data_IF_184739743701
#
_entry.id   IF_184739743701
#
_cell.length_a   1.000
_cell.length_b   1.000
_cell.length_c   1.000
_cell.angle_alpha   90.00
_cell.angle_beta   90.00
_cell.angle_gamma   90.00
#
_symmetry.space_group_name_H-M   'P 1'
#
loop_
_entity.id
_entity.type
_entity.pdbx_description
1 polymer ?
#
# COMPACT_ATOMS: atom_id res chain seq x y z
N UNK A 1 -24.07 -35.85 -9.15
CA UNK A 1 -24.23 -34.61 -8.87
C UNK A 1 -24.63 -33.92 -7.43
N UNK A 2 -23.65 -33.09 -6.97
CA UNK A 2 -24.57 -32.80 -5.16
C UNK A 2 -25.04 -31.53 -5.80
N UNK A 3 -26.51 -31.45 -5.13
CA UNK A 3 -26.96 -30.17 -5.00
C UNK A 3 -26.98 -29.48 -4.56
N UNK A 4 -26.27 -29.25 -3.20
CA UNK A 4 -25.45 -28.22 -2.81
C UNK A 4 -24.39 -27.40 -2.80
N UNK A 5 -23.79 -28.10 -3.70
CA UNK A 5 -22.02 -27.84 -4.72
C UNK A 5 -22.73 -26.76 -5.73
N UNK A 6 -23.88 -27.48 -6.49
CA UNK A 6 -24.31 -26.99 -8.24
C UNK A 6 -24.84 -25.60 -7.32
N UNK A 7 -25.78 -25.19 -5.95
CA UNK A 7 -26.58 -24.22 -5.55
C UNK A 7 -25.68 -23.56 -5.18
N UNK A 8 -24.49 -23.81 -4.26
CA UNK A 8 -23.41 -22.69 -3.72
C UNK A 8 -22.44 -22.10 -4.98
N UNK A 9 -21.90 -23.19 -6.20
CA UNK A 9 -22.07 -22.31 -7.40
C UNK A 9 -22.33 -21.66 -7.80
N UNK A 10 -23.71 -21.22 -8.20
CA UNK A 10 -24.84 -20.51 -8.85
C UNK A 10 -25.15 -19.44 -8.06
N UNK A 11 -25.17 -19.58 -6.64
CA UNK A 11 -25.03 -18.85 -5.28
C UNK A 11 -23.75 -17.54 -5.60
N UNK A 12 -22.63 -17.82 -5.48
CA UNK A 12 -21.83 -17.77 -5.48
C UNK A 12 -20.91 -16.54 -6.66
N UNK A 13 -21.35 -17.18 -7.69
CA UNK A 13 -21.38 -16.97 -9.65
C UNK A 13 -22.37 -15.67 -9.57
N UNK A 14 -23.70 -15.76 -9.40
CA UNK A 14 -24.33 -14.61 -9.22
C UNK A 14 -24.03 -13.43 -8.24
N UNK A 15 -23.55 -13.52 -7.00
CA UNK A 15 -23.36 -12.75 -6.08
C UNK A 15 -22.40 -11.81 -6.33
N UNK A 16 -21.07 -12.76 -7.18
CA UNK A 16 -19.68 -11.85 -7.56
C UNK A 16 -20.53 -10.89 -8.74
N UNK A 17 -20.53 -11.49 -9.44
CA UNK A 17 -21.33 -10.92 -10.92
C UNK A 17 -22.41 -9.65 -10.72
N UNK A 18 -23.62 -9.63 -9.49
CA UNK A 18 -23.86 -8.26 -9.35
C UNK A 18 -23.48 -7.15 -8.99
N UNK A 19 -22.55 -7.36 -8.76
CA UNK A 19 -21.08 -6.31 -8.05
C UNK A 19 -19.94 -6.30 -9.54
N UNK A 20 -20.25 -6.88 -10.29
CA UNK A 20 -19.02 -6.79 -11.71
C UNK A 20 -17.55 -7.22 -10.95
N UNK A 21 -17.48 -8.27 -9.96
CA UNK A 21 -16.32 -8.51 -9.59
C UNK A 21 -15.31 -9.19 -10.78
N UNK A 22 -14.09 -8.52 -10.57
CA UNK A 22 -12.99 -8.97 -11.59
C UNK A 22 -12.03 -9.04 -10.79
N UNK A 23 -10.75 -10.34 -11.50
CA UNK A 23 -9.64 -10.65 -10.47
C UNK A 23 -8.97 -8.92 -10.95
N UNK A 24 -8.28 -8.32 -9.51
CA UNK A 24 -7.72 -7.23 -9.88
C UNK A 24 -6.56 -7.00 -10.64
N UNK A 25 -5.77 -8.12 -11.56
CA UNK A 25 -4.77 -7.76 -12.33
C UNK A 25 -5.44 -9.01 -13.48
N UNK A 26 -5.47 -9.74 -13.84
CA UNK A 26 -6.04 -10.55 -15.11
C UNK A 26 -7.64 -9.84 -15.97
N UNK A 27 -8.47 -8.78 -15.02
CA UNK A 27 -9.63 -8.64 -15.56
C UNK A 27 -10.68 -9.55 -15.67
N UNK A 28 -10.29 -10.82 -15.42
CA UNK A 28 -10.99 -12.13 -15.61
C UNK A 28 -12.51 -11.66 -14.52
N UNK A 29 -13.44 -12.42 -15.16
CA UNK A 29 -14.49 -12.58 -14.21
C UNK A 29 -14.14 -13.59 -12.48
N UNK A 30 -14.76 -13.05 -11.71
CA UNK A 30 -14.36 -13.48 -10.08
C UNK A 30 -14.74 -15.47 -10.24
N UNK A 31 -15.78 -15.62 -10.68
CA UNK A 31 -15.86 -16.87 -11.22
C UNK A 31 -14.77 -17.75 -11.28
N UNK A 32 -14.02 -17.89 -12.52
CA UNK A 32 -12.61 -18.15 -12.24
C UNK A 32 -12.27 -18.72 -11.01
N UNK A 33 -11.74 -17.51 -10.55
CA UNK A 33 -10.94 -17.77 -9.09
C UNK A 33 -11.77 -18.85 -8.25
N UNK A 34 -12.77 -18.79 -8.30
CA UNK A 34 -13.89 -19.53 -7.19
C UNK A 34 -14.15 -21.16 -8.19
N UNK A 35 -13.85 -20.79 -9.15
CA UNK A 35 -13.91 -22.45 -10.00
C UNK A 35 -12.94 -23.43 -9.77
N UNK A 36 -11.03 -22.07 -9.74
CA UNK A 36 -10.44 -23.00 -9.43
C UNK A 36 -9.45 -23.37 -7.83
N UNK A 37 -10.36 -22.63 -7.11
CA UNK A 37 -10.05 -23.06 -5.83
C UNK A 37 -11.04 -24.53 -5.35
N UNK A 38 -12.18 -23.95 -6.01
CA UNK A 38 -13.10 -25.45 -6.07
C UNK A 38 -12.33 -26.92 -6.46
N UNK A 39 -12.11 -26.81 -7.55
CA UNK A 39 -11.34 -27.42 -8.71
C UNK A 39 -10.31 -28.20 -7.26
N UNK A 40 -9.20 -27.42 -7.17
CA UNK A 40 -8.37 -27.71 -5.75
C UNK A 40 -8.48 -28.61 -4.54
N UNK A 41 -9.85 -28.06 -4.21
CA UNK A 41 -10.10 -28.75 -3.23
C UNK A 41 -10.98 -30.48 -3.46
N UNK A 42 -11.04 -30.01 -4.44
CA UNK A 42 -12.02 -31.46 -5.12
C UNK A 42 -11.13 -32.86 -5.61
N UNK A 43 -9.86 -32.45 -6.12
CA UNK A 43 -8.52 -33.44 -6.04
C UNK A 43 -7.96 -34.14 -4.66
N UNK A 44 -8.52 -33.46 -3.78
CA UNK A 44 -8.30 -33.84 -2.46
C UNK A 44 -9.21 -34.06 -0.69
N UNK A 45 -10.49 -34.02 -1.55
CA UNK A 45 -11.75 -34.76 -0.86
C UNK A 45 -12.85 -34.63 -1.56
N UNK A 46 -14.21 -35.59 -1.05
CA UNK A 46 -15.30 -35.36 -1.80
C UNK A 46 -16.21 -34.93 -1.15
N UNK A 47 -16.19 -34.38 0.04
CA UNK A 47 -17.06 -33.74 1.10
C UNK A 47 -17.75 -32.27 0.32
N UNK A 48 -18.88 -32.31 0.69
CA UNK A 48 -19.47 -31.63 -0.47
C UNK A 48 -19.60 -29.92 0.37
N UNK A 49 -19.86 -30.35 1.42
CA UNK A 49 -19.96 -28.90 2.46
C UNK A 49 -18.46 -27.91 2.32
N UNK A 50 -17.64 -28.91 2.16
CA UNK A 50 -16.16 -28.28 1.87
C UNK A 50 -16.33 -27.38 0.54
N UNK A 51 -16.25 -28.11 -0.46
CA UNK A 51 -16.65 -28.05 -1.88
C UNK A 51 -17.33 -26.82 -2.18
N UNK A 52 -18.74 -26.30 -1.20
CA UNK A 52 -19.69 -25.43 -1.03
C UNK A 52 -19.01 -24.18 -0.30
N UNK A 53 -18.20 -24.56 0.87
CA UNK A 53 -17.35 -23.56 1.28
C UNK A 53 -16.38 -22.66 0.29
N UNK A 54 -15.82 -23.57 -0.16
CA UNK A 54 -14.83 -23.54 -2.01
C UNK A 54 -15.13 -22.53 -2.39
N UNK A 55 -16.68 -22.63 -2.85
CA UNK A 55 -17.21 -22.01 -4.13
C UNK A 55 -17.89 -20.37 -2.93
N UNK A 56 -18.19 -20.19 -1.83
CA UNK A 56 -18.77 -19.65 -0.96
C UNK A 56 -17.30 -18.67 -0.02
N UNK A 57 -15.95 -18.78 -0.17
CA UNK A 57 -15.46 -18.71 0.92
C UNK A 57 -15.04 -16.68 0.29
N UNK A 58 -15.27 -16.50 -0.57
CA UNK A 58 -14.96 -15.09 -0.17
C UNK A 58 -16.63 -13.91 -0.56
N UNK A 59 -18.03 -14.96 -0.61
CA UNK A 59 -19.21 -14.20 -0.51
C UNK A 59 -19.22 -13.36 0.22
N UNK A 60 -19.25 -13.76 1.60
CA UNK A 60 -19.18 -12.83 2.85
C UNK A 60 -17.89 -11.15 2.81
N UNK A 61 -17.03 -11.76 1.86
CA UNK A 61 -16.33 -10.38 2.25
C UNK A 61 -16.35 -9.75 1.38
N UNK A 62 -16.87 -9.96 0.34
CA UNK A 62 -16.49 -9.05 -1.26
C UNK A 62 -18.17 -8.96 -1.28
N UNK A 63 -19.02 -9.22 -0.97
CA UNK A 63 -20.29 -9.60 -1.59
C UNK A 63 -21.72 -8.67 -0.70
N UNK A 64 -22.68 -8.69 -1.04
CA UNK A 64 -23.79 -8.50 -0.11
C UNK A 64 -23.99 -9.52 0.74
N UNK A 65 -23.82 -10.54 0.72
CA UNK A 65 -24.16 -11.95 1.16
C UNK A 65 -24.13 -12.13 2.87
N UNK A 66 -24.58 -12.27 3.29
CA UNK A 66 -24.36 -12.35 5.23
C UNK A 66 -24.44 -13.75 5.84
N UNK A 67 -23.41 -13.97 6.67
CA UNK A 67 -23.37 -15.57 7.43
C UNK A 67 -24.60 -16.07 7.42
N UNK A 68 -25.78 -15.43 7.78
CA UNK A 68 -27.59 -16.07 8.07
C UNK A 68 -27.98 -16.40 6.56
N UNK A 69 -27.48 -15.64 5.36
CA UNK A 69 -28.11 -16.29 4.78
C UNK A 69 -27.31 -17.61 4.16
N UNK A 70 -25.87 -17.54 4.00
CA UNK A 70 -25.07 -18.97 3.96
C UNK A 70 -25.71 -20.32 4.59
N UNK A 71 -26.03 -19.28 6.10
CA UNK A 71 -26.43 -20.61 7.18
C UNK A 71 -28.02 -21.09 7.16
N UNK A 72 -28.65 -20.35 6.00
CA UNK A 72 -30.34 -20.40 5.49
C UNK A 72 -30.32 -21.07 4.58
N UNK A 73 -29.49 -20.81 3.44
CA UNK A 73 -29.14 -21.53 2.28
C UNK A 73 -28.60 -22.88 2.25
N UNK A 74 -27.38 -22.71 3.22
CA UNK A 74 -26.36 -24.47 2.78
C UNK A 74 -26.06 -25.30 3.94
N UNK A 75 -27.30 -24.34 5.39
CA UNK A 75 -26.76 -25.30 6.58
C UNK A 75 -25.62 -24.67 7.56
N UNK A 76 -25.66 -24.63 8.98
CA UNK A 76 -24.69 -24.65 9.33
C UNK A 76 -23.57 -25.15 9.20
N UNK A 77 -22.75 -26.36 9.02
CA UNK A 77 -21.85 -26.85 8.66
C UNK A 77 -21.27 -25.65 7.42
N UNK A 78 -22.08 -25.44 6.44
CA UNK A 78 -20.78 -24.88 5.59
C UNK A 78 -21.04 -23.02 5.87
N UNK A 79 -21.92 -22.79 6.58
CA UNK A 79 -21.63 -21.54 7.43
C UNK A 79 -20.75 -21.22 8.66
N UNK A 80 -20.34 -22.65 9.12
CA UNK A 80 -18.84 -22.63 9.78
C UNK A 80 -17.84 -22.60 9.42
N UNK A 81 -17.70 -23.35 8.43
CA UNK A 81 -16.47 -23.08 7.58
C UNK A 81 -16.06 -22.27 6.65
N UNK A 82 -17.45 -21.09 5.90
CA UNK A 82 -17.18 -20.05 5.56
C UNK A 82 -16.46 -18.94 6.85
N UNK A 83 -17.53 -19.13 8.19
CA UNK A 83 -17.27 -18.17 8.82
C UNK A 83 -15.60 -17.81 9.33
N UNK A 84 -15.06 -19.67 9.31
CA UNK A 84 -13.44 -20.03 9.81
C UNK A 84 -12.66 -19.18 8.28
N UNK A 85 -12.94 -18.57 7.11
CA UNK A 85 -12.48 -18.65 6.33
C UNK A 85 -12.66 -16.95 5.92
N UNK A 86 -13.53 -16.25 6.49
CA UNK A 86 -14.01 -14.74 6.24
C UNK A 86 -12.81 -14.27 7.44
N UNK A 87 -12.41 -13.22 6.87
CA UNK A 87 -11.33 -12.28 7.49
C UNK A 87 -12.06 -11.54 9.00
N UNK A 88 -11.55 -11.56 9.92
CA UNK A 88 -12.32 -10.94 11.26
C UNK A 88 -11.43 -9.50 11.43
N UNK A 89 -10.48 -9.18 10.56
CA UNK A 89 -9.78 -8.06 11.20
C UNK A 89 -10.77 -6.25 10.87
N UNK A 90 -10.79 -5.77 11.59
CA UNK A 90 -11.49 -4.65 11.29
C UNK A 90 -10.80 -3.28 10.82
N UNK A 91 -11.02 -2.34 9.88
CA UNK A 91 -9.89 -0.71 9.49
C UNK A 91 -9.58 -0.40 10.64
N UNK A 92 -10.14 0.03 12.10
CA UNK A 92 -9.69 0.14 13.08
C UNK A 92 -8.83 -0.27 13.95
N UNK A 93 -8.80 -2.07 13.97
CA UNK A 93 -7.35 -2.93 14.49
C UNK A 93 -5.70 -2.43 14.12
N UNK A 94 -6.13 -1.34 13.63
CA UNK A 94 -4.45 -0.88 13.23
C UNK A 94 -4.08 -1.20 11.76
N UNK A 95 -2.32 -0.70 11.81
CA UNK A 95 -1.75 -1.14 10.06
C UNK A 95 -1.96 -2.50 9.42
N UNK A 96 -1.99 -3.11 8.51
CA UNK A 96 -2.00 -4.06 7.62
C UNK A 96 -1.29 -5.46 8.50
N UNK A 97 -0.31 -5.61 8.80
CA UNK A 97 0.88 -5.88 9.76
C UNK A 97 -0.32 -6.58 11.02
N UNK A 98 -0.63 -5.71 11.25
CA UNK A 98 -1.74 -6.39 12.47
C UNK A 98 -2.97 -6.76 12.01
N UNK A 99 -4.01 -5.96 11.25
CA UNK A 99 -4.94 -6.98 10.67
C UNK A 99 -4.80 -7.96 10.16
N UNK A 100 -3.70 -8.40 9.79
CA UNK A 100 -2.83 -9.50 8.89
C UNK A 100 -2.39 -10.96 10.03
N UNK A 101 -2.56 -9.65 11.17
CA UNK A 101 -1.71 -11.08 12.50
C UNK A 101 -3.27 -11.52 13.03
N UNK A 102 -4.20 -10.50 13.71
CA UNK A 102 -5.40 -10.83 13.38
C UNK A 102 -6.15 -12.06 12.71
N UNK A 103 -6.43 -11.62 11.42
CA UNK A 103 -7.02 -13.03 10.82
C UNK A 103 -5.72 -14.29 10.41
N UNK A 104 -4.70 -14.22 10.52
CA UNK A 104 -4.00 -15.23 10.97
C UNK A 104 -4.44 -15.83 12.23
N UNK A 105 -4.34 -15.63 13.13
CA UNK A 105 -4.86 -15.77 14.70
C UNK A 105 -6.02 -16.47 14.34
N UNK A 106 -7.06 -16.16 14.01
CA UNK A 106 -8.37 -16.59 13.63
C UNK A 106 -8.47 -17.43 12.59
N UNK A 107 -7.95 -18.02 11.47
CA UNK A 107 -7.69 -19.23 10.41
C UNK A 107 -6.91 -20.10 11.75
N UNK A 108 -5.66 -19.93 12.40
CA UNK A 108 -5.32 -20.58 12.94
C UNK A 108 -5.96 -21.20 14.06
N UNK A 109 -6.77 -20.74 14.47
CA UNK A 109 -7.94 -21.83 15.25
C UNK A 109 -8.90 -21.86 14.58
N UNK A 110 -8.94 -21.79 13.02
CA UNK A 110 -10.14 -22.65 12.46
C UNK A 110 -9.80 -23.96 12.48
N UNK A 111 -10.74 -25.19 11.64
CA UNK A 111 -11.09 -25.86 11.57
C UNK A 111 -10.26 -26.68 9.94
N UNK A 112 -9.56 -27.95 10.15
CA UNK A 112 -8.56 -28.47 9.61
C UNK A 112 -9.33 -28.67 7.81
N UNK A 113 -10.86 -28.32 7.96
CA UNK A 113 -11.25 -28.36 6.74
C UNK A 113 -11.52 -26.97 6.10
N UNK A 114 -11.82 -25.68 7.16
CA UNK A 114 -11.09 -24.44 6.10
C UNK A 114 -9.77 -24.08 6.06
N UNK A 115 -9.15 -24.37 6.74
CA UNK A 115 -7.33 -24.43 6.35
C UNK A 115 -7.11 -25.07 5.30
N UNK A 116 -7.91 -26.04 4.73
CA UNK A 116 -7.79 -27.03 3.63
C UNK A 116 -7.97 -26.51 2.26
N UNK A 117 -9.25 -25.41 2.22
CA UNK A 117 -10.01 -24.57 1.58
C UNK A 117 -9.05 -23.27 1.56
N UNK A 118 -8.38 -23.01 2.60
CA UNK A 118 -7.36 -21.52 2.67
C UNK A 118 -5.96 -21.73 1.86
N UNK A 119 -5.64 -23.17 1.54
CA UNK A 119 -4.50 -23.77 1.39
C UNK A 119 -4.83 -23.75 -0.10
N UNK A 120 -5.98 -24.16 -0.54
CA UNK A 120 -6.71 -23.80 -1.98
C UNK A 120 -6.97 -22.34 -2.70
N UNK A 121 -7.05 -21.43 -2.07
CA UNK A 121 -7.39 -19.91 -1.93
C UNK A 121 -6.01 -19.46 -2.25
N UNK A 122 -4.35 -19.65 -0.84
CA UNK A 122 -3.54 -19.37 -1.11
C UNK A 122 -3.11 -19.41 -2.54
N UNK A 123 -2.85 -20.92 -3.04
CA UNK A 123 -1.98 -21.37 -4.29
C UNK A 123 -2.45 -20.88 -5.54
N UNK A 124 -4.12 -20.25 -5.93
CA UNK A 124 -4.34 -19.64 -7.33
C UNK A 124 -4.75 -18.51 -6.85
N UNK A 125 -4.37 -17.49 -5.62
CA UNK A 125 -3.98 -16.43 -5.57
C UNK A 125 -2.38 -15.93 -5.53
N UNK A 126 -1.51 -16.90 -5.33
CA UNK A 126 -0.13 -17.12 -5.33
C UNK A 126 0.36 -16.87 -6.88
N UNK A 127 -0.33 -17.55 -7.61
CA UNK A 127 0.00 -18.14 -9.24
C UNK A 127 -0.59 -16.80 -9.77
N UNK A 128 -1.52 -16.10 -9.29
CA UNK A 128 -2.09 -14.88 -10.12
C UNK A 128 -1.85 -13.72 -9.96
N UNK A 129 -0.93 -13.65 -8.57
CA UNK A 129 -0.21 -12.06 -8.35
C UNK A 129 0.76 -12.59 -8.75
N UNK A 130 1.42 -13.52 -8.72
CA UNK A 130 3.23 -13.75 -9.21
C UNK A 130 3.12 -13.33 -10.86
N UNK A 131 1.78 -13.92 -11.15
CA UNK A 131 2.51 -13.69 -12.41
C UNK A 131 2.14 -11.91 -13.42
N UNK A 132 1.28 -11.60 -13.02
CA UNK A 132 0.61 -9.92 -12.99
C UNK A 132 1.09 -8.73 -12.16
N UNK A 133 1.81 -9.30 -10.84
CA UNK A 133 2.13 -8.18 -10.04
C UNK A 133 3.45 -7.92 -9.03
N UNK A 134 4.71 -8.83 -10.27
CA UNK A 134 5.74 -9.26 -9.07
C UNK A 134 6.28 -8.66 -7.77
N UNK A 135 5.63 -7.26 -7.82
CA UNK A 135 5.87 -6.07 -6.40
C UNK A 135 5.52 -6.27 -5.17
N UNK A 136 4.02 -6.49 -5.39
CA UNK A 136 3.12 -7.27 -4.81
C UNK A 136 3.13 -8.37 -4.06
N UNK A 137 3.44 -9.38 -5.07
CA UNK A 137 4.23 -10.74 -4.86
C UNK A 137 4.94 -10.97 -3.90
N UNK A 138 6.25 -9.94 -3.43
CA UNK A 138 7.31 -10.32 -2.74
C UNK A 138 6.13 -9.99 -1.11
N UNK A 139 5.32 -9.10 -1.25
CA UNK A 139 4.57 -8.96 -0.01
C UNK A 139 3.44 -10.07 0.22
N UNK A 140 2.68 -10.33 -0.39
CA UNK A 140 1.96 -11.74 -0.29
C UNK A 140 2.51 -12.79 0.01
N UNK A 141 4.14 -12.72 -0.41
CA UNK A 141 4.76 -14.07 -0.06
C UNK A 141 5.31 -14.60 1.24
N UNK A 142 5.68 -13.23 1.79
CA UNK A 142 5.90 -13.40 3.18
C UNK A 142 4.36 -13.87 4.28
N UNK A 143 3.60 -12.82 3.55
CA UNK A 143 2.47 -13.59 4.15
C UNK A 143 1.59 -14.40 4.04
N UNK A 144 1.67 -15.60 2.83
CA UNK A 144 1.69 -16.65 2.40
C UNK A 144 2.65 -17.44 3.83
N UNK A 145 3.57 -16.90 3.99
CA UNK A 145 4.75 -17.90 4.63
C UNK A 145 3.97 -17.76 6.05
N UNK A 146 3.71 -17.16 6.39
CA UNK A 146 3.33 -16.66 7.82
C UNK A 146 1.92 -17.85 7.99
N UNK A 147 1.26 -17.17 7.04
CA UNK A 147 0.01 -17.98 7.20
C UNK A 147 0.37 -20.06 6.78
N UNK A 148 0.93 -20.43 6.03
CA UNK A 148 1.40 -21.78 6.26
C UNK A 148 1.77 -22.19 7.27
N UNK A 149 2.36 -21.53 8.06
CA UNK A 149 2.71 -21.65 9.62
C UNK A 149 1.30 -22.22 10.66
N UNK A 150 0.11 -21.66 9.92
CA UNK A 150 -0.55 -21.93 11.28
C UNK A 150 -2.01 -22.85 10.42
N UNK A 151 -1.45 -23.37 8.98
CA UNK A 151 -2.19 -23.81 8.19
C UNK A 151 -1.95 -25.73 8.03
N UNK A 152 -1.11 -25.78 9.46
CA UNK A 152 -0.43 -27.29 9.22
C UNK A 152 -1.55 -28.66 9.55
N UNK A 153 -2.50 -28.13 9.58
CA UNK A 153 -3.29 -29.29 9.97
C UNK A 153 -4.54 -29.10 9.01
N UNK A 154 -4.32 -28.56 7.66
CA UNK A 154 -5.24 -28.62 6.73
C UNK A 154 -4.70 -29.92 6.20
N UNK A 155 -4.90 -30.24 4.63
CA UNK A 155 -4.46 -31.19 3.96
C UNK A 155 -3.18 -31.02 3.69
N UNK A 156 -2.29 -32.38 3.64
CA UNK A 156 -1.05 -32.65 3.45
C UNK A 156 -0.55 -32.23 2.03
N UNK A 157 -1.38 -32.80 1.26
CA UNK A 157 -1.10 -32.62 -0.60
C UNK A 157 -1.47 -31.47 -0.95
N UNK A 158 -2.24 -30.40 -0.07
CA UNK A 158 -2.36 -29.13 -0.83
C UNK A 158 -1.43 -27.97 0.21
N UNK A 159 -0.99 -28.83 0.95
CA UNK A 159 0.11 -27.70 2.03
C UNK A 159 1.68 -28.14 1.42
N UNK A 160 1.53 -28.81 0.82
CA UNK A 160 3.00 -29.30 0.19
C UNK A 160 2.83 -28.83 -1.34
N UNK A 161 1.64 -28.68 -2.08
CA UNK A 161 1.14 -28.45 -3.18
C UNK A 161 1.51 -26.47 -2.93
N UNK A 162 1.12 -25.91 -1.88
CA UNK A 162 1.55 -24.63 -1.46
C UNK A 162 2.63 -24.08 -1.11
N UNK A 163 3.29 -24.83 -0.55
CA UNK A 163 4.70 -24.70 -0.20
C UNK A 163 5.59 -24.68 -1.66
N UNK A 164 5.03 -25.34 -2.38
CA UNK A 164 5.95 -25.67 -3.98
C UNK A 164 5.46 -24.84 -4.82
N UNK A 165 4.04 -23.96 -4.65
CA UNK A 165 3.88 -22.65 -5.32
C UNK A 165 4.27 -21.37 -4.71
N UNK A 166 4.68 -21.72 -3.56
CA UNK A 166 5.80 -20.40 -2.97
C UNK A 166 6.71 -20.47 -3.58
N UNK A 167 8.12 -21.49 -3.69
CA UNK A 167 8.88 -22.17 -3.62
C UNK A 167 9.48 -21.67 -5.43
N UNK A 168 8.38 -22.13 -6.24
CA UNK A 168 8.25 -21.33 -7.83
C UNK A 168 8.08 -20.11 -7.60
N UNK A 169 7.31 -19.49 -6.94
CA UNK A 169 7.02 -18.11 -7.51
C UNK A 169 7.99 -17.42 -6.90
N UNK A 170 8.69 -17.67 -6.05
CA UNK A 170 10.20 -16.97 -5.42
C UNK A 170 10.90 -17.17 -6.45
N UNK A 171 11.16 -18.55 -7.16
CA UNK A 171 12.65 -18.93 -7.99
C UNK A 171 12.05 -17.74 -9.81
N UNK A 172 10.68 -18.04 -9.58
CA UNK A 172 10.14 -16.96 -11.09
C UNK A 172 10.12 -15.79 -10.76
N UNK A 173 10.10 -15.37 -9.72
CA UNK A 173 10.82 -13.84 -9.23
C UNK A 173 11.81 -13.30 -9.14
N UNK A 174 13.13 -14.15 -8.43
CA UNK A 174 14.44 -14.09 -8.58
C UNK A 174 15.06 -14.32 -10.09
N UNK A 175 14.43 -14.96 -10.48
CA UNK A 175 15.04 -15.45 -12.14
C UNK A 175 14.38 -13.92 -13.35
N UNK A 176 13.48 -13.39 -12.95
CA UNK A 176 12.69 -12.45 -14.05
C UNK A 176 13.49 -11.08 -13.43
N UNK A 177 14.36 -10.74 -11.98
CA UNK A 177 15.06 -10.08 -11.56
C UNK A 177 16.18 -10.35 -12.00
N UNK A 178 16.79 -11.30 -12.41
CA UNK A 178 17.73 -11.62 -13.50
C UNK A 178 17.73 -11.14 -14.56
N UNK A 179 16.60 -10.49 -15.72
CA UNK A 179 16.43 -10.41 -16.49
C UNK A 179 16.24 -9.09 -16.81
N UNK A 180 15.37 -8.55 -15.51
CA UNK A 180 14.75 -6.90 -15.75
C UNK A 180 15.60 -6.55 -14.34
N UNK A 181 16.62 -5.61 -15.15
CA UNK A 181 17.48 -4.67 -13.97
C UNK A 181 16.38 -3.98 -13.61
N UNK A 182 15.97 -4.09 -11.47
CA UNK A 182 15.99 -3.52 -10.78
C UNK A 182 15.67 -4.32 -9.32
N UNK A 183 16.55 -4.44 -8.56
CA UNK A 183 16.40 -3.95 -6.73
C UNK A 183 15.14 -4.51 -6.14
N UNK A 184 15.60 -5.67 -5.71
CA UNK A 184 14.25 -5.87 -4.51
C UNK A 184 13.86 -4.96 -3.42
N UNK A 185 12.75 -5.37 -3.04
CA UNK A 185 11.53 -4.54 -2.23
C UNK A 185 11.99 -5.39 -0.92
N UNK A 186 13.19 -5.86 -0.48
CA UNK A 186 13.90 -6.35 0.77
C UNK A 186 13.85 -4.31 1.54
N UNK A 187 13.87 -4.96 3.18
CA UNK A 187 14.35 -3.26 3.45
C UNK A 187 15.45 -2.53 3.18
N UNK A 188 15.56 -2.86 1.86
CA UNK A 188 17.06 -2.04 1.34
C UNK A 188 16.60 -0.29 1.61
N UNK A 189 17.34 0.57 2.38
CA UNK A 189 17.31 1.57 2.65
C UNK A 189 16.89 2.05 3.94
N UNK A 190 16.11 0.90 4.62
CA UNK A 190 15.95 1.21 5.97
C UNK A 190 16.28 2.10 6.60
N UNK A 191 18.08 1.69 6.60
CA UNK A 191 19.12 2.71 7.32
C UNK A 191 18.90 4.00 7.28
N UNK A 192 18.88 4.15 5.98
CA UNK A 192 18.71 5.39 5.42
C UNK A 192 17.51 6.60 5.96
N UNK A 193 16.40 6.20 6.67
CA UNK A 193 15.66 6.46 7.34
C UNK A 193 15.36 6.59 8.57
N UNK A 194 16.38 5.53 9.47
CA UNK A 194 15.83 5.37 10.62
C UNK A 194 17.41 5.58 11.57
N UNK A 195 18.59 5.72 10.59
CA UNK A 195 20.01 6.30 11.63
C UNK A 195 20.00 7.72 11.56
N UNK A 196 18.88 8.42 11.63
CA UNK A 196 18.87 10.22 11.67
C UNK A 196 18.84 10.54 12.79
N UNK A 197 20.14 11.19 13.21
CA UNK A 197 20.83 11.91 14.49
C UNK A 197 20.19 12.82 14.83
N UNK A 198 18.80 13.41 14.47
CA UNK A 198 18.13 14.20 14.75
C UNK A 198 16.66 14.10 15.20
N UNK A 199 16.16 12.77 15.48
CA UNK A 199 14.65 11.99 15.51
C UNK A 199 13.59 13.51 16.10
N UNK A 200 14.15 14.28 17.13
CA UNK A 200 13.26 15.10 17.59
C UNK A 200 12.85 15.86 16.62
N UNK A 201 13.55 16.57 15.48
CA UNK A 201 13.50 17.44 14.35
C UNK A 201 12.08 16.61 13.68
N UNK A 202 12.66 15.37 13.22
CA UNK A 202 11.54 14.31 12.31
C UNK A 202 10.50 14.76 12.94
N UNK A 203 10.15 14.07 14.34
CA UNK A 203 9.16 13.79 14.80
C UNK A 203 8.51 15.37 14.81
N UNK A 204 8.78 16.53 15.31
CA UNK A 204 8.34 17.74 14.91
C UNK A 204 7.85 18.27 13.80
N UNK A 205 8.29 17.90 12.79
CA UNK A 205 8.12 17.75 11.63
C UNK A 205 7.35 17.21 10.86
N UNK A 206 7.17 15.84 11.11
CA UNK A 206 5.75 14.85 10.66
C UNK A 206 4.76 14.99 11.27
N UNK A 207 4.94 15.64 12.76
CA UNK A 207 3.60 16.02 13.28
C UNK A 207 3.07 17.47 13.05
N UNK A 208 4.16 18.69 12.25
CA UNK A 208 3.62 19.38 11.88
C UNK A 208 2.67 20.04 10.77
N UNK A 209 2.13 18.54 10.14
CA UNK A 209 0.82 18.37 9.03
C UNK A 209 -0.03 17.38 9.79
N UNK A 210 -1.04 17.64 9.04
CA UNK A 210 -2.24 16.65 9.86
C UNK A 210 -3.10 16.82 8.07
N UNK A 211 -3.69 15.57 8.07
CA UNK A 211 -4.42 15.67 7.16
C UNK A 211 -5.89 16.77 6.63
N UNK A 212 -6.09 17.37 7.75
CA UNK A 212 -7.01 18.22 7.69
C UNK A 212 -6.52 19.42 7.31
N UNK A 213 -5.29 19.48 7.50
CA UNK A 213 -4.43 20.68 6.66
C UNK A 213 -4.48 20.85 4.97
N UNK A 214 -5.09 19.34 4.63
CA UNK A 214 -4.76 19.07 2.89
C UNK A 214 -6.00 18.39 2.44
N UNK A 215 -7.09 18.33 3.30
CA UNK A 215 -8.18 17.92 3.01
C UNK A 215 -9.13 19.06 2.41
N UNK A 216 -9.87 19.04 1.28
CA UNK A 216 -10.76 19.80 0.74
C UNK A 216 -11.97 19.10 1.44
N UNK A 217 -13.43 20.09 1.37
CA UNK A 217 -14.47 19.58 1.74
C UNK A 217 -15.26 18.41 0.76
N UNK A 218 -15.72 17.46 0.95
CA UNK A 218 -16.64 16.77 0.50
C UNK A 218 -17.80 17.25 0.69
N UNK A 219 -18.08 17.51 -0.91
CA UNK A 219 -19.51 17.86 -1.66
C UNK A 219 -20.64 16.64 -1.32
N UNK A 220 -21.56 16.60 -0.73
CA UNK A 220 -22.68 15.30 -0.34
C UNK A 220 -24.09 15.74 -0.96
N UNK A 221 -24.56 14.60 -1.62
CA UNK A 221 -25.60 14.75 -2.09
C UNK A 221 -27.09 13.54 -1.27
N UNK A 222 -28.52 14.24 -1.18
CA UNK A 222 -29.06 12.98 -0.47
C UNK A 222 -29.50 11.93 -1.16
N UNK A 223 -29.81 10.78 -0.62
CA UNK A 223 -29.95 9.81 -2.17
C UNK A 223 -31.31 9.61 -2.88
N UNK A 224 -32.01 10.75 -2.55
CA UNK A 224 -33.28 10.79 -3.20
C UNK A 224 -32.95 11.95 -4.17
N UNK A 225 -31.71 12.33 -4.56
CA UNK A 225 -31.47 13.63 -5.25
C UNK A 225 -31.27 13.06 -6.69
N UNK A 226 -31.73 13.76 -7.34
CA UNK A 226 -32.09 13.30 -9.60
C UNK A 226 -30.71 13.19 -9.14
N UNK A 227 -30.06 12.52 -10.06
CA UNK A 227 -28.75 12.05 -10.69
C UNK A 227 -28.13 13.09 -11.69
N UNK A 228 -29.26 13.09 -12.25
CA UNK A 228 -28.52 14.07 -13.70
C UNK A 228 -28.17 15.82 -12.86
N UNK A 229 -29.05 15.81 -11.91
CA UNK A 229 -28.85 17.42 -11.41
C UNK A 229 -27.92 17.16 -10.52
N UNK A 230 -27.38 16.47 -9.68
CA UNK A 230 -26.17 15.69 -8.72
C UNK A 230 -24.90 15.91 -9.59
N UNK A 231 -24.88 15.17 -10.93
CA UNK A 231 -23.99 15.31 -11.67
C UNK A 231 -23.71 16.78 -12.72
N UNK A 232 -24.81 17.02 -12.90
CA UNK A 232 -24.79 19.40 -13.48
C UNK A 232 -23.86 19.56 -12.37
N UNK A 233 -24.78 19.62 -10.80
CA UNK A 233 -24.13 19.90 -9.80
C UNK A 233 -22.11 19.65 -9.67
N UNK A 234 -22.06 18.69 -9.44
CA UNK A 234 -20.49 18.00 -9.69
C UNK A 234 -19.79 18.81 -10.87
N UNK A 235 -19.96 18.62 -12.05
CA UNK A 235 -19.15 19.24 -13.03
C UNK A 235 -18.58 20.56 -13.05
N UNK A 236 -20.20 20.94 -12.62
CA UNK A 236 -20.23 23.10 -12.22
C UNK A 236 -19.07 23.47 -11.29
N UNK A 237 -18.45 22.02 -9.91
CA UNK A 237 -18.26 22.35 -9.17
C UNK A 237 -16.38 21.61 -9.29
N UNK A 238 -16.26 20.85 -10.41
CA UNK A 238 -15.02 20.17 -10.77
C UNK A 238 -14.92 18.76 -9.78
N UNK A 239 -16.27 18.31 -9.21
CA UNK A 239 -16.04 17.47 -8.13
C UNK A 239 -16.06 15.85 -8.83
N UNK A 240 -15.12 15.10 -9.35
CA UNK A 240 -14.76 13.63 -9.08
C UNK A 240 -16.16 13.08 -8.37
N UNK A 241 -16.18 12.29 -7.56
CA UNK A 241 -16.59 12.23 -6.16
C UNK A 241 -17.50 13.23 -5.39
N UNK A 242 -18.15 12.66 -4.77
CA UNK A 242 -19.36 13.39 -3.45
C UNK A 242 -19.96 12.17 -2.65
N UNK A 243 -19.90 12.62 -1.61
CA UNK A 243 -21.07 11.78 -0.54
C UNK A 243 -22.11 11.65 -0.70
N UNK A 244 -22.37 10.48 -0.32
CA UNK A 244 -24.10 10.16 -0.57
C UNK A 244 -24.58 10.16 0.97
N UNK A 245 -25.69 10.81 1.11
CA UNK A 245 -26.38 10.80 2.92
C UNK A 245 -27.73 10.16 2.86
N UNK A 246 -27.85 9.57 4.22
CA UNK A 246 -28.94 8.89 4.09
C UNK A 246 -29.02 9.32 5.78
N UNK A 247 -30.30 9.50 6.26
CA UNK A 247 -30.70 10.17 7.84
C UNK A 247 -29.62 11.67 8.12
N UNK A 248 -29.22 12.12 6.73
CA UNK A 248 -28.31 13.18 7.19
C UNK A 248 -26.70 12.89 7.90
N UNK A 249 -26.70 11.66 7.50
CA UNK A 249 -24.93 11.00 7.43
C UNK A 249 -24.50 10.70 6.24
N UNK A 250 -23.30 10.92 5.81
CA UNK A 250 -22.58 10.38 4.69
C UNK A 250 -22.45 8.70 4.97
N UNK A 251 -23.22 8.08 3.89
CA UNK A 251 -23.07 6.59 4.21
C UNK A 251 -22.00 5.94 3.30
N UNK A 252 -22.11 6.64 2.18
CA UNK A 252 -21.46 5.82 0.85
C UNK A 252 -21.02 7.07 -0.02
N UNK A 253 -20.61 6.79 -1.15
CA UNK A 253 -20.25 8.20 -2.40
C UNK A 253 -20.67 7.61 -3.40
N UNK A 254 -20.62 8.72 -4.28
CA UNK A 254 -20.85 8.50 -6.06
C UNK A 254 -19.41 9.07 -6.32
N UNK A 255 -19.38 8.41 -8.12
CA UNK A 255 -18.75 9.00 -8.90
C UNK A 255 -20.06 9.75 -9.85
N UNK A 256 -18.99 11.30 -10.47
CA UNK A 256 -19.51 12.18 -11.57
C UNK A 256 -19.74 11.42 -12.81
N UNK A 257 -19.19 10.60 -12.96
CA UNK A 257 -18.80 9.89 -14.25
C UNK A 257 -20.38 8.86 -14.53
N UNK A 258 -20.67 7.92 -13.41
CA UNK A 258 -21.73 6.86 -13.16
C UNK A 258 -22.79 7.29 -13.29
N UNK A 259 -22.63 8.66 -13.07
CA UNK A 259 -24.45 9.67 -12.96
C UNK A 259 -24.98 9.40 -14.03
N UNK A 260 -26.00 9.07 -14.40
CA UNK A 260 -26.77 8.80 -15.41
C UNK A 260 -28.55 9.67 -15.11
N UNK A 261 -29.48 8.84 -14.35
CA UNK A 261 -30.87 8.75 -14.11
C UNK A 261 -31.50 8.20 -13.24
N UNK A 262 -32.08 8.35 -13.02
CA UNK A 262 -32.90 8.01 -11.23
C UNK A 262 -32.08 9.09 -9.92
N UNK A 263 -32.08 8.20 -8.90
CA UNK A 263 -31.80 8.81 -7.77
C UNK A 263 -29.94 8.69 -7.88
N UNK A 264 -29.47 9.58 -6.84
CA UNK A 264 -28.01 9.51 -6.73
C UNK A 264 -27.93 8.14 -5.77
N UNK A 265 -29.18 8.07 -5.09
CA UNK A 265 -29.16 6.47 -4.23
C UNK A 265 -28.53 4.83 -5.11
N UNK A 266 -29.53 5.45 -6.32
CA UNK A 266 -28.98 4.22 -7.18
C UNK A 266 -27.45 3.96 -7.62
N UNK A 267 -26.31 4.82 -7.23
CA UNK A 267 -24.69 4.99 -7.64
C UNK A 267 -23.87 4.63 -6.74
N UNK A 268 -24.94 4.19 -5.43
CA UNK A 268 -23.90 4.23 -3.91
C UNK A 268 -23.14 3.67 -4.44
N UNK A 269 -21.66 3.77 -4.09
CA UNK A 269 -20.43 2.87 -3.43
C UNK A 269 -20.40 3.23 -2.30
N UNK A 270 -19.87 2.03 -1.40
CA UNK A 270 -19.37 1.99 0.32
C UNK A 270 -17.73 2.13 -0.41
N UNK A 271 -17.66 3.35 0.65
CA UNK A 271 -15.78 3.51 1.39
C UNK A 271 -15.41 2.50 2.04
N UNK A 272 -14.46 2.46 0.88
CA UNK A 272 -13.91 0.98 1.27
C UNK A 272 -12.66 1.01 2.76
N UNK A 273 -12.91 -0.13 3.11
CA UNK A 273 -11.82 -0.38 4.36
C UNK A 273 -10.98 0.10 3.87
N UNK A 274 -10.14 1.46 4.46
CA UNK A 274 -8.71 1.85 5.22
C UNK A 274 -8.88 3.19 4.09
N UNK A 275 -9.94 3.46 3.33
CA UNK A 275 -10.19 4.78 2.65
C UNK A 275 -10.42 5.73 3.57
N UNK A 276 -10.86 5.72 4.82
CA UNK A 276 -11.05 6.67 5.56
C UNK A 276 -10.85 7.13 6.55
N UNK A 277 -9.65 8.01 7.05
CA UNK A 277 -8.94 8.57 8.03
C UNK A 277 -9.57 10.03 8.79
N UNK A 278 -8.94 9.95 9.75
CA UNK A 278 -8.91 11.47 10.83
C UNK A 278 -8.41 12.06 10.37
N UNK A 279 -8.93 13.56 10.65
CA UNK A 279 -8.52 14.84 10.05
C UNK A 279 -7.15 15.23 10.55
N UNK A 280 -6.99 14.66 11.72
CA UNK A 280 -5.41 14.81 13.15
C UNK A 280 -4.37 13.28 12.25
N UNK A 281 -4.96 12.51 11.38
CA UNK A 281 -3.86 11.51 10.87
C UNK A 281 -2.77 12.44 10.16
N UNK A 282 -1.78 11.62 10.40
CA UNK A 282 -0.40 12.04 9.63
C UNK A 282 -0.37 12.37 8.04
N UNK A 283 0.26 12.90 7.41
CA UNK A 283 0.33 13.20 6.12
C UNK A 283 0.74 12.05 5.16
N UNK A 284 1.56 11.04 6.12
CA UNK A 284 1.98 9.38 5.42
C UNK A 284 0.99 8.44 5.36
N UNK A 285 0.29 8.17 6.47
CA UNK A 285 -1.27 7.59 6.29
C UNK A 285 -2.20 8.23 4.59
N UNK A 286 -2.13 9.30 4.38
CA UNK A 286 -2.80 9.81 3.05
C UNK A 286 -2.04 9.48 1.76
N UNK A 287 -0.70 9.43 1.96
CA UNK A 287 0.35 8.97 0.64
C UNK A 287 -0.13 7.34 0.79
N UNK A 288 -0.06 7.05 1.76
CA UNK A 288 -0.43 5.23 1.57
C UNK A 288 -1.89 4.76 1.50
N UNK A 289 -2.94 5.58 2.03
CA UNK A 289 -4.24 5.03 1.40
C UNK A 289 -4.25 5.47 -0.68
N UNK A 290 -3.68 7.01 -0.62
CA UNK A 290 -3.53 7.27 -2.01
C UNK A 290 -2.54 6.35 -2.93
N UNK A 291 -2.09 5.59 -2.40
CA UNK A 291 -1.06 4.21 -3.46
C UNK A 291 -1.93 3.09 -3.68
N UNK A 292 -3.42 3.16 -2.79
CA UNK A 292 -4.40 1.57 -3.13
C UNK A 292 -5.28 1.85 -3.52
N UNK A 293 -5.70 3.89 -3.70
CA UNK A 293 -7.17 4.08 -3.90
C UNK A 293 -7.20 5.77 -4.36
N UNK A 294 -7.76 5.69 -5.41
CA UNK A 294 -7.95 7.30 -6.44
C UNK A 294 -7.85 8.73 -5.24
N UNK A 295 -8.60 8.42 -4.21
CA UNK A 295 -8.64 8.96 -3.42
C UNK A 295 -9.43 8.64 -1.87
N UNK A 296 -9.08 9.71 -1.02
CA UNK A 296 -9.11 9.14 0.95
C UNK A 296 -10.07 10.25 0.70
N UNK A 297 -10.85 9.50 1.81
CA UNK A 297 -11.59 10.66 2.62
C UNK A 297 -11.61 10.58 4.09
N UNK A 298 -11.84 11.94 4.66
CA UNK A 298 -11.62 12.70 5.54
C UNK A 298 -12.78 12.50 6.36
N UNK A 299 -12.49 12.50 7.80
CA UNK A 299 -13.29 12.49 9.11
C UNK A 299 -12.75 13.73 10.15
N UNK A 300 -13.50 14.68 10.39
CA UNK A 300 -12.57 16.06 10.57
C UNK A 300 -13.70 16.27 11.54
N UNK A 301 -14.83 15.90 11.79
CA UNK A 301 -16.04 15.95 12.88
C UNK A 301 -15.74 14.89 13.76
N UNK A 302 -15.49 14.01 13.43
CA UNK A 302 -15.94 12.43 14.78
C UNK A 302 -17.35 11.87 14.09
N UNK A 303 -18.14 12.24 12.83
CA UNK A 303 -19.47 11.89 12.54
C UNK A 303 -19.07 11.12 11.00
N UNK A 304 -18.32 10.75 10.75
CA UNK A 304 -18.23 10.23 9.27
C UNK A 304 -17.29 11.24 8.21
N UNK A 305 -17.48 10.93 7.12
CA UNK A 305 -16.54 11.26 5.75
C UNK A 305 -17.03 12.82 5.49
N UNK A 306 -16.33 14.18 5.85
CA UNK A 306 -16.39 15.61 5.81
C UNK A 306 -15.69 15.84 4.76
N UNK A 307 -14.46 15.13 4.62
CA UNK A 307 -13.48 15.91 3.70
C UNK A 307 -12.57 15.01 2.68
N UNK A 308 -11.97 15.22 1.84
CA UNK A 308 -11.15 13.84 0.93
C UNK A 308 -10.16 14.95 0.47
N UNK A 309 -9.39 14.07 0.25
CA UNK A 309 -7.86 14.11 -0.36
C UNK A 309 -7.53 13.40 -1.56
N UNK A 310 -7.52 14.22 -2.60
CA UNK A 310 -7.08 13.92 -4.47
C UNK A 310 -5.46 13.33 -4.53
N UNK A 311 -5.50 12.75 -5.32
CA UNK A 311 -3.70 12.08 -5.72
C UNK A 311 -2.87 13.68 -5.51
N UNK A 312 -4.23 14.32 -6.62
CA UNK A 312 -3.11 15.64 -7.18
C UNK A 312 -3.24 16.79 -5.79
N UNK A 313 -4.14 16.35 -4.76
CA UNK A 313 -3.36 17.23 -3.45
C UNK A 313 -2.20 17.10 -3.05
N UNK A 314 -1.32 16.53 -3.28
CA UNK A 314 0.36 16.03 -2.91
C UNK A 314 0.70 16.92 -3.34
N UNK A 315 0.53 17.68 -4.38
CA UNK A 315 1.03 19.01 -5.20
C UNK A 315 0.66 20.92 -3.97
N UNK A 316 -0.21 20.18 -3.07
CA UNK A 316 -0.41 21.30 -2.39
C UNK A 316 0.63 21.84 -1.40
N UNK A 317 0.80 23.00 -1.31
CA UNK A 317 2.27 23.74 -0.45
C UNK A 317 2.90 23.11 0.34
N UNK A 318 1.71 23.04 1.49
CA UNK A 318 1.93 22.09 2.45
C UNK A 318 2.81 20.77 2.53
N UNK A 319 2.08 19.15 1.36
CA UNK A 319 2.85 18.36 1.07
C UNK A 319 4.24 18.67 1.08
N UNK A 320 4.25 19.44 -0.40
CA UNK A 320 5.50 19.40 -1.05
C UNK A 320 6.81 20.54 0.42
N UNK A 321 6.34 21.27 0.81
CA UNK A 321 6.99 21.72 1.84
C UNK A 321 7.37 20.36 2.96
N UNK A 322 6.60 19.63 3.51
CA UNK A 322 6.86 18.03 4.19
C UNK A 322 7.61 17.50 3.39
N UNK A 323 7.64 17.11 2.10
CA UNK A 323 8.43 16.07 1.24
C UNK A 323 9.78 16.62 1.20
N UNK A 324 9.60 18.46 1.45
CA UNK A 324 11.15 18.63 1.02
C UNK A 324 11.83 18.70 2.34
N UNK A 325 11.41 18.90 3.27
CA UNK A 325 11.75 19.20 4.46
C UNK A 325 12.44 17.57 5.26
N UNK A 326 11.75 16.69 4.90
CA UNK A 326 12.25 15.03 4.64
C UNK A 326 13.78 14.79 4.12
N UNK A 327 13.33 14.99 2.70
CA UNK A 327 14.48 14.81 2.00
C UNK A 327 16.07 16.10 2.34
N UNK A 328 15.37 17.57 3.01
CA UNK A 328 16.39 18.04 3.37
C UNK A 328 17.24 17.57 5.08
N UNK A 329 16.44 16.69 5.74
CA UNK A 329 16.75 16.20 7.11
C UNK A 329 17.98 14.50 6.64
N UNK A 330 17.17 14.18 5.26
CA UNK A 330 18.51 12.76 5.17
C UNK A 330 19.56 13.40 4.33
N UNK A 331 19.44 14.48 3.58
CA UNK A 331 20.85 15.28 3.18
C UNK A 331 22.08 15.92 4.33
N UNK A 332 21.11 16.21 5.02
CA UNK A 332 22.08 16.86 6.72
C UNK A 332 22.50 15.32 6.98
N UNK A 333 21.53 14.79 7.28
CA UNK A 333 22.30 13.55 8.27
C UNK A 333 23.54 13.06 7.37
N UNK A 334 23.44 12.26 6.30
CA UNK A 334 24.39 12.06 4.94
C UNK A 334 25.97 13.21 5.27
N UNK A 335 25.73 14.30 5.19
CA UNK A 335 26.22 15.01 5.56
C UNK A 335 27.61 15.08 6.50
N UNK A 336 26.27 15.20 7.95
CA UNK A 336 26.83 15.12 9.36
C UNK A 336 28.20 13.85 9.43
N UNK A 337 27.11 12.09 8.67
CA UNK A 337 27.68 11.48 8.66
C UNK A 337 29.45 11.27 8.04
N UNK A 338 29.39 12.11 6.66
CA UNK A 338 30.52 12.29 5.95
C UNK A 338 31.80 12.89 7.42
N UNK A 339 31.25 14.12 7.90
CA UNK A 339 32.32 14.82 8.96
C UNK A 339 32.49 13.68 9.78
N UNK A 340 32.11 13.13 10.55
CA UNK A 340 32.10 12.32 11.55
C UNK A 340 33.36 11.43 10.90
N UNK A 341 33.66 10.29 9.64
CA UNK A 341 34.43 9.76 9.15
C UNK A 341 35.67 10.45 8.32
N UNK A 342 35.72 11.50 8.12
CA UNK A 342 35.98 11.82 6.80
C UNK A 342 37.05 13.66 7.39
N UNK A 343 38.45 13.52 8.16
CA UNK A 343 38.79 14.61 8.65
C UNK A 343 39.01 15.73 7.72
N UNK A 344 38.41 16.96 8.12
CA UNK A 344 38.76 18.09 6.35
C UNK A 344 38.45 17.71 5.05
N UNK A 345 39.34 18.03 4.11
CA UNK A 345 39.07 17.71 2.76
C UNK A 345 38.99 16.14 2.20
N UNK A 346 39.27 14.79 2.90
CA UNK A 346 39.88 13.59 2.77
C UNK A 346 38.68 12.98 2.25
N UNK A 347 37.40 13.05 1.89
CA UNK A 347 36.56 12.86 1.24
C UNK A 347 36.26 13.19 -0.46
N UNK A 348 37.30 14.14 -0.38
CA UNK A 348 37.22 14.37 -2.17
C UNK A 348 37.99 13.63 -2.88
N UNK A 349 38.87 12.15 -2.41
CA UNK A 349 39.41 10.99 -3.13
C UNK A 349 38.31 10.41 -3.48
N UNK A 350 36.77 10.46 -3.41
CA UNK A 350 35.82 9.91 -3.96
C UNK A 350 35.27 10.23 -4.74
N UNK A 351 35.33 11.46 -5.08
CA UNK A 351 34.80 12.60 -6.45
C UNK A 351 35.85 12.23 -7.32
N UNK A 352 35.11 12.72 -8.51
CA UNK A 352 35.77 13.02 -10.04
C UNK A 352 35.94 14.50 -9.82
N UNK A 353 37.58 14.89 -10.42
CA UNK A 353 38.00 16.38 -10.34
C UNK A 353 36.78 17.44 -11.09
N UNK A 354 35.83 16.79 -12.25
CA UNK A 354 35.05 17.63 -13.07
C UNK A 354 34.08 17.80 -11.71
N UNK A 355 33.29 16.54 -10.66
CA UNK A 355 31.99 17.18 -9.63
C UNK A 355 33.06 18.13 -8.84
N UNK A 356 34.21 18.25 -8.31
CA UNK A 356 34.85 18.66 -7.23
C UNK A 356 34.93 20.61 -7.92
N UNK A 357 35.40 20.66 -9.16
CA UNK A 357 35.58 21.76 -9.76
C UNK A 357 34.27 22.59 -9.75
N UNK A 358 32.33 22.07 -10.18
CA UNK A 358 31.53 22.44 -9.90
C UNK A 358 31.02 23.21 -8.52
N UNK A 359 32.15 21.77 -7.58
CA UNK A 359 31.32 22.46 -6.24
C UNK A 359 32.81 23.64 -5.67
N UNK A 360 33.87 23.38 -5.78
CA UNK A 360 34.88 24.94 -5.90
C UNK A 360 33.93 26.02 -6.25
N UNK A 361 33.76 25.94 -7.49
CA UNK A 361 32.89 27.02 -8.15
C UNK A 361 31.60 27.50 -7.92
N UNK A 362 30.49 27.14 -6.97
CA UNK A 362 29.31 27.05 -6.45
C UNK A 362 29.95 27.73 -4.44
N UNK A 363 31.24 27.29 -4.28
CA UNK A 363 31.72 28.04 -3.19
C UNK A 363 32.46 29.05 -3.49
N UNK A 364 33.14 29.71 -4.52
CA UNK A 364 33.56 30.83 -4.94
C UNK A 364 32.69 31.63 -5.29
N UNK A 365 31.66 31.22 -5.44
CA UNK A 365 30.38 32.00 -5.75
C UNK A 365 29.38 32.60 -4.81
N UNK A 366 29.44 31.57 -3.63
CA UNK A 366 28.87 31.79 -2.08
C UNK A 366 30.19 32.47 -1.66
N UNK A 367 31.50 32.50 -1.35
CA UNK A 367 32.23 33.51 -0.74
C UNK A 367 32.49 34.87 -1.81
N UNK A 368 32.06 34.90 -3.06
CA UNK A 368 31.64 36.57 -3.56
C UNK A 368 30.68 36.84 -3.02
N UNK A 369 29.63 36.47 -2.71
CA UNK A 369 28.45 37.16 -2.20
C UNK A 369 28.97 37.03 -0.63
N UNK A 370 29.84 37.30 0.20
CA UNK A 370 30.36 37.36 1.28
C UNK A 370 29.49 36.20 2.36
N UNK A 371 28.75 35.07 1.47
CA UNK A 371 28.55 34.13 2.41
C UNK A 371 29.39 32.64 2.40
N UNK A 372 29.96 32.51 4.12
CA UNK A 372 31.05 31.74 4.42
C UNK A 372 30.65 30.49 4.15
N UNK A 373 31.22 29.39 3.65
CA UNK A 373 30.37 28.15 3.35
C UNK A 373 31.34 27.14 2.95
N UNK A 374 31.63 25.86 3.37
CA UNK A 374 32.66 24.35 2.98
C UNK A 374 32.41 23.86 2.15
N UNK A 375 33.57 23.38 1.65
CA UNK A 375 33.14 22.66 0.24
C UNK A 375 32.67 21.23 -0.18
N UNK A 376 32.50 20.97 1.13
CA UNK A 376 31.40 20.00 1.52
C UNK A 376 29.49 20.54 1.47
N UNK A 377 29.31 21.52 2.01
CA UNK A 377 28.37 22.63 1.51
C UNK A 377 27.72 22.69 0.57
N UNK A 378 28.70 22.50 -0.46
CA UNK A 378 28.23 22.93 -2.25
C UNK A 378 28.43 21.58 -2.97
N UNK A 379 28.06 20.11 -2.06
CA UNK A 379 28.01 18.86 -2.78
C UNK A 379 26.60 18.69 -3.13
N UNK A 380 26.11 17.89 -4.07
CA UNK A 380 25.17 17.76 -4.25
C UNK A 380 24.32 16.70 -3.62
N UNK A 381 23.16 16.05 -3.20
CA UNK A 381 22.99 15.20 -2.54
C UNK A 381 23.52 13.91 -2.96
N UNK A 382 23.31 13.41 -4.37
CA UNK A 382 23.87 12.79 -4.95
C UNK A 382 25.44 12.79 -5.36
N UNK A 383 26.23 13.69 -4.78
CA UNK A 383 27.41 13.71 -4.40
C UNK A 383 28.02 12.96 -3.17
N UNK A 384 27.37 13.89 -2.20
CA UNK A 384 27.73 13.12 -0.48
C UNK A 384 27.30 11.78 -0.52
N UNK A 385 26.15 11.55 -0.98
CA UNK A 385 25.90 9.88 -0.90
C UNK A 385 26.94 9.17 -1.67
N UNK A 386 27.65 9.57 -2.64
CA UNK A 386 28.48 8.56 -3.52
C UNK A 386 30.14 8.76 -2.70
N UNK A 387 29.64 9.39 -1.39
CA UNK A 387 31.27 9.44 -1.02
C UNK A 387 30.66 8.13 0.19
N UNK A 388 30.05 7.94 0.48
CA UNK A 388 29.70 7.31 2.15
C UNK A 388 29.47 5.51 0.73
N UNK A 389 28.80 5.62 -0.23
CA UNK A 389 28.76 4.51 -0.70
C UNK A 389 30.04 3.82 -1.01
N UNK A 390 31.02 4.92 -1.41
CA UNK A 390 32.64 3.88 -1.77
C UNK A 390 32.82 2.97 -1.07
N UNK A 391 32.45 3.35 0.46
CA UNK A 391 32.96 2.27 1.81
C UNK A 391 31.67 1.69 2.09
N UNK A 392 32.17 0.13 1.97
CA UNK A 392 31.01 -1.15 2.15
C UNK A 392 30.58 -1.22 3.72
N UNK A 393 31.31 -0.46 4.78
CA UNK A 393 30.44 0.08 6.30
C UNK A 393 29.67 0.49 5.62
N UNK A 394 29.87 1.89 5.21
CA UNK A 394 28.65 3.09 5.22
C UNK A 394 27.49 2.72 4.08
N UNK A 395 27.69 1.72 3.28
CA UNK A 395 26.74 1.60 2.33
C UNK A 395 26.08 0.27 3.13
N UNK A 396 26.12 -0.10 3.74
CA UNK A 396 25.50 -0.97 5.17
C UNK A 396 25.05 -0.35 5.90
N UNK A 397 25.34 0.93 6.67
CA UNK A 397 24.93 1.85 7.57
C UNK A 397 23.98 2.90 6.79
N UNK A 398 23.80 2.94 5.67
CA UNK A 398 22.78 3.37 4.66
C UNK A 398 21.74 2.58 4.49
N UNK A 399 21.78 1.38 4.80
CA UNK A 399 20.73 -0.17 4.59
C UNK A 399 21.02 -0.47 3.24
N UNK A 400 21.59 -0.25 2.27
CA UNK A 400 21.73 -0.68 0.66
C UNK A 400 22.76 -1.84 0.77
N UNK A 401 21.96 -3.20 -0.16
CA UNK A 401 23.26 -4.48 -0.14
C UNK A 401 23.81 -4.31 -1.39
N UNK A 402 23.86 -3.17 -1.84
CA UNK A 402 24.87 -3.22 -3.12
C UNK A 402 24.91 -1.38 -3.19
N UNK A 403 26.23 -0.89 -3.95
CA UNK A 403 26.68 0.48 -4.35
C UNK A 403 25.86 0.43 -5.79
N UNK A 404 25.05 -0.19 -6.68
CA UNK A 404 24.52 -0.35 -7.38
C UNK A 404 22.86 0.23 -7.45
N UNK A 405 22.21 -0.07 -5.97
CA UNK A 405 21.10 -0.29 -5.44
C UNK A 405 20.94 1.09 -4.73
N UNK A 406 21.61 1.62 -3.97
CA UNK A 406 21.74 3.10 -3.27
C UNK A 406 21.83 3.92 -4.57
N UNK A 407 23.07 3.36 -5.76
CA UNK A 407 23.15 4.89 -6.52
C UNK A 407 21.70 5.28 -7.34
N UNK A 408 20.87 4.29 -6.89
CA UNK A 408 19.33 4.01 -7.63
C UNK A 408 18.57 4.62 -6.42
N UNK A 409 18.35 4.51 -6.09
CA UNK A 409 17.53 5.28 -4.56
C UNK A 409 17.71 6.98 -4.40
N UNK A 410 19.44 7.31 -4.15
CA UNK A 410 19.57 8.71 -4.48
C UNK A 410 19.49 9.21 -5.75
N UNK A 411 19.51 8.48 -6.80
CA UNK A 411 19.11 9.35 -8.05
C UNK A 411 17.56 9.87 -7.83
N UNK A 412 16.91 8.78 -7.13
CA UNK A 412 15.22 9.26 -7.15
C UNK A 412 14.97 9.53 -6.02
N UNK A 413 15.76 9.95 -5.22
CA UNK A 413 15.64 11.05 -4.05
C UNK A 413 16.17 12.70 -4.56
N UNK A 414 17.54 12.32 -5.37
CA UNK A 414 17.75 13.80 -6.11
C UNK A 414 16.55 14.35 -7.06
N UNK A 415 16.33 13.43 -7.98
CA UNK A 415 15.08 13.78 -8.84
C UNK A 415 14.01 14.47 -8.37
N UNK A 416 13.42 13.80 -6.93
CA UNK A 416 12.07 14.38 -6.37
C UNK A 416 12.72 15.76 -5.57
N UNK A 417 14.08 15.83 -4.91
CA UNK A 417 14.94 16.94 -4.62
C UNK A 417 14.55 18.36 -5.45
N UNK A 418 14.76 17.83 -6.69
CA UNK A 418 14.46 18.99 -7.71
C UNK A 418 13.41 19.45 -8.38
N UNK A 419 12.50 18.20 -8.14
CA UNK A 419 11.14 18.46 -8.64
C UNK A 419 10.50 19.48 -7.43
N UNK A 420 10.72 19.11 -6.51
CA UNK A 420 10.30 19.74 -5.24
C UNK A 420 10.70 21.34 -5.40
N UNK A 421 11.58 21.19 -5.38
CA UNK A 421 12.43 22.67 -5.29
C UNK A 421 12.13 23.50 -6.22
N UNK A 422 11.76 23.52 -7.47
CA UNK A 422 11.48 23.74 -8.63
C UNK A 422 9.78 24.10 -9.08
N UNK A 423 9.35 23.73 -7.84
CA UNK A 423 7.72 23.33 -8.24
C UNK A 423 6.80 22.74 -9.68
N UNK A 424 7.83 21.60 -9.54
CA UNK A 424 7.51 20.92 -11.00
C UNK A 424 6.71 19.99 -10.57
N UNK A 425 5.97 18.98 -11.27
CA UNK A 425 4.69 17.90 -11.24
C UNK A 425 5.56 16.59 -10.41
N UNK A 426 5.69 16.75 -9.43
CA UNK A 426 5.65 15.15 -8.32
C UNK A 426 5.11 14.36 -8.05
N UNK A 427 3.99 14.14 -9.10
CA UNK A 427 2.90 13.03 -9.12
C UNK A 427 3.12 11.90 -10.23
N UNK A 428 3.75 12.66 -11.65
CA UNK A 428 3.29 11.64 -13.11
C UNK A 428 5.10 10.79 -12.54
N UNK A 429 5.96 11.48 -12.13
CA UNK A 429 7.34 10.05 -11.91
C UNK A 429 7.86 10.34 -10.51
N UNK A 430 7.77 11.12 -9.42
CA UNK A 430 8.14 10.61 -8.21
C UNK A 430 7.21 9.73 -7.51
N UNK A 431 5.83 9.20 -7.60
CA UNK A 431 4.72 8.97 -6.51
C UNK A 431 5.14 7.61 -6.01
N UNK A 432 6.02 6.81 -7.11
CA UNK A 432 6.57 5.58 -6.20
C UNK A 432 7.75 6.12 -4.76
N UNK A 433 8.04 6.96 -5.42
CA UNK A 433 9.41 7.30 -4.40
C UNK A 433 8.71 8.32 -3.07
N UNK A 434 7.83 8.85 -3.57
CA UNK A 434 7.11 9.70 -2.78
C UNK A 434 6.33 8.27 -1.76
N UNK A 435 5.63 7.33 -1.69
CA UNK A 435 5.06 6.31 -1.18
C UNK A 435 5.86 5.51 -0.46
N UNK A 436 7.29 5.09 -1.31
CA UNK A 436 8.28 4.45 -0.46
C UNK A 436 9.14 5.64 0.90
N UNK A 437 9.20 6.66 0.63
CA UNK A 437 9.84 7.36 1.25
C UNK A 437 9.16 7.37 2.61
N UNK A 438 7.36 7.93 2.64
CA UNK A 438 6.95 7.98 3.66
C UNK A 438 6.52 6.88 4.41
N UNK A 439 6.35 5.36 3.67
CA UNK A 439 6.44 4.49 4.09
C UNK A 439 7.55 4.16 5.23
N UNK A 440 8.59 4.35 5.14
CA UNK A 440 10.04 3.85 5.64
C UNK A 440 10.06 5.31 6.82
N UNK A 441 9.92 6.04 6.41
CA UNK A 441 9.74 7.34 7.78
C UNK A 441 8.94 6.98 8.73
N UNK A 442 7.92 6.56 8.36
CA UNK A 442 6.69 6.32 9.56
C UNK A 442 7.47 4.87 10.39
N UNK A 443 7.71 4.03 9.34
CA UNK A 443 8.50 2.74 10.59
C UNK A 443 9.37 3.35 10.91
N UNK A 444 10.37 4.06 10.63
CA UNK A 444 11.48 4.86 11.71
C UNK A 444 11.11 5.09 12.79
N UNK A 445 10.10 5.92 12.81
CA UNK A 445 9.00 7.13 13.91
C UNK A 445 8.61 6.23 14.63
N UNK A 446 7.99 4.81 14.35
CA UNK A 446 7.70 3.70 15.06
C UNK A 446 8.22 3.04 15.48
N UNK A 447 9.23 2.36 15.19
CA UNK A 447 10.28 1.40 15.98
C UNK A 447 10.66 1.92 17.13
N UNK A 448 10.55 3.09 17.46
CA UNK A 448 11.35 3.90 18.91
C UNK A 448 10.44 3.66 20.52
N UNK A 449 8.83 3.45 19.71
CA UNK A 449 7.83 3.54 21.16
C UNK A 449 8.18 2.08 22.01
N UNK A 450 9.26 0.82 21.79
CA UNK A 450 9.34 0.03 21.77
C UNK A 450 10.19 -0.26 22.97
N UNK A 451 11.35 0.68 23.07
CA UNK A 451 12.69 0.76 24.12
C UNK A 451 12.04 1.00 25.65
#
# INVERSE_FOLDING_TARGET
MNEIIDKARDYATQAHARIDQRRKYSNQAYDVHLKKVAELVEEVTDDPHMLAAAWLHDTVEDTAATMQDIEKLFGTEVADLVADLTDVSLPGDGNRAQRKAIDREHIALASSRAKTVKLADLIDNCRDISHHDPRFAQVFMVEMEALLRVLESGDEVLLKRAHKTLMQCREKLESSTAKNNHIPSQNIDQNLYTNLNNERAMRLFADAFCVQDIAERLGSFDSDTSAVKAKELMLSKDWIVAGLRQGGLVTGYILRDDLQRGCCGDYQREIGHGQLVTGDSSLSNVIHVLTHHDFCFVDILGGGPSGIVLREHAQKPIVRMWLFGVVTIIETNILHRIEELYAGESWTRFLTEQRLNKAREMQSERTRRGQHCRLVDCLQLSDKAQILIADKTQLEWLGFPSKRVAKKVIKDLDSLRNNLAHAQDIITHDWVQIARMTQRIEAAMHGVAAE
#
